data_IF_604588913649
#
_entry.id   IF_604588913649
#
_cell.length_a   1.000
_cell.length_b   1.000
_cell.length_c   1.000
_cell.angle_alpha   90.00
_cell.angle_beta   90.00
_cell.angle_gamma   90.00
#
_symmetry.space_group_name_H-M   'P 1'
#
loop_
_entity.id
_entity.type
_entity.pdbx_description
1 polymer ?
#
# COMPACT_ATOMS: atom_id res chain seq x y z
N UNK A 1 7.88 3.15 6.91
CA UNK A 1 8.73 3.48 8.19
C UNK A 1 7.57 4.36 8.95
N UNK A 2 7.90 5.35 9.72
CA UNK A 2 6.74 5.96 10.50
C UNK A 2 7.32 7.67 9.89
N UNK A 3 6.21 8.58 10.32
CA UNK A 3 7.12 10.07 10.42
C UNK A 3 7.30 10.65 11.70
N UNK A 4 8.14 10.96 12.07
CA UNK A 4 8.71 11.11 13.37
C UNK A 4 9.22 12.75 13.44
N UNK A 5 8.42 13.60 12.41
CA UNK A 5 8.67 15.06 12.53
C UNK A 5 8.90 15.68 11.03
N UNK A 6 9.11 14.27 10.14
CA UNK A 6 9.33 15.51 8.93
C UNK A 6 8.45 15.72 8.17
N UNK A 7 8.29 16.29 7.09
CA UNK A 7 6.69 17.32 6.53
C UNK A 7 6.21 18.02 7.30
N UNK A 8 6.23 17.97 8.94
CA UNK A 8 5.79 18.69 10.63
C UNK A 8 4.40 17.26 10.94
N UNK A 9 4.68 16.29 10.38
CA UNK A 9 3.75 14.94 10.33
C UNK A 9 4.15 14.26 11.62
N UNK A 10 3.12 13.55 12.16
CA UNK A 10 3.39 11.93 12.38
C UNK A 10 2.38 10.74 12.12
N UNK A 11 2.45 9.82 12.10
CA UNK A 11 1.67 8.76 11.40
C UNK A 11 2.36 7.93 10.61
N UNK A 12 1.77 7.74 9.50
CA UNK A 12 2.07 7.10 7.74
C UNK A 12 1.03 7.81 7.19
N UNK A 13 0.76 6.30 5.92
CA UNK A 13 -0.45 6.08 4.93
C UNK A 13 0.19 7.07 3.40
N UNK A 14 1.38 8.01 3.44
CA UNK A 14 1.75 8.81 2.51
C UNK A 14 2.45 7.85 1.91
N UNK A 15 2.73 7.92 0.29
CA UNK A 15 3.49 7.48 -0.49
C UNK A 15 5.15 8.13 0.11
N UNK A 16 5.41 8.89 0.54
CA UNK A 16 6.64 9.42 1.02
C UNK A 16 7.65 8.30 1.52
N UNK A 17 8.41 8.32 1.75
CA UNK A 17 10.32 8.01 2.01
C UNK A 17 9.83 7.27 3.34
N UNK A 18 9.56 8.13 4.18
CA UNK A 18 9.94 7.72 5.90
C UNK A 18 8.51 7.02 6.13
N UNK A 19 7.62 7.40 5.26
CA UNK A 19 6.38 6.47 5.66
C UNK A 19 5.82 4.79 4.96
N UNK A 20 6.56 5.15 3.50
CA UNK A 20 6.89 3.80 2.53
C UNK A 20 7.80 2.90 3.08
N UNK A 21 9.12 3.67 3.16
CA UNK A 21 10.18 2.61 3.78
C UNK A 21 10.25 1.47 4.69
N UNK A 22 10.10 0.61 4.40
CA UNK A 22 10.71 -0.21 5.61
C UNK A 22 11.26 -1.25 6.01
N UNK A 23 12.21 -1.33 7.07
CA UNK A 23 13.54 -1.69 7.61
C UNK A 23 13.51 -3.42 7.69
N UNK A 24 13.99 -3.89 6.81
CA UNK A 24 14.34 -5.36 6.08
C UNK A 24 15.58 -5.51 6.97
N UNK A 25 15.50 -6.81 7.60
CA UNK A 25 17.45 -7.01 8.23
C UNK A 25 16.66 -9.02 7.84
N UNK A 26 17.79 -9.52 7.38
CA UNK A 26 17.35 -11.42 6.78
C UNK A 26 18.94 -11.82 7.66
N UNK A 27 18.96 -12.52 8.37
CA UNK A 27 19.93 -13.71 9.15
C UNK A 27 19.64 -15.04 8.59
N UNK A 28 20.81 -15.26 7.34
CA UNK A 28 20.59 -16.96 7.43
C UNK A 28 22.33 -17.07 7.10
N UNK A 29 22.44 -18.03 8.50
CA UNK A 29 23.95 -18.62 8.28
C UNK A 29 23.67 -19.51 7.06
N UNK A 30 25.11 -19.34 6.13
CA UNK A 30 25.17 -20.36 5.60
C UNK A 30 24.73 -19.56 4.06
N UNK A 31 23.79 -19.02 3.99
CA UNK A 31 23.13 -18.16 2.74
C UNK A 31 23.57 -16.91 2.57
N UNK A 32 23.15 -15.98 3.53
CA UNK A 32 23.20 -14.46 3.64
C UNK A 32 24.61 -14.04 3.81
N UNK A 33 25.94 -13.90 3.12
CA UNK A 33 27.09 -13.01 3.41
C UNK A 33 26.73 -12.14 4.37
N UNK A 34 27.54 -11.93 5.86
CA UNK A 34 27.26 -11.43 6.54
C UNK A 34 27.60 -9.94 6.47
N UNK A 35 26.99 -8.66 6.63
CA UNK A 35 26.90 -7.64 6.54
C UNK A 35 27.17 -6.92 5.23
N UNK A 36 25.87 -8.01 3.98
CA UNK A 36 25.78 -7.36 2.83
C UNK A 36 24.57 -6.19 3.00
N UNK A 37 24.96 -5.81 1.92
CA UNK A 37 23.38 -4.57 1.72
C UNK A 37 22.93 -4.76 0.14
N UNK A 38 22.12 -4.88 -0.21
CA UNK A 38 21.20 -4.96 -1.20
C UNK A 38 20.22 -3.93 -1.12
N UNK A 39 19.93 -3.34 -2.72
CA UNK A 39 19.52 -1.99 -3.17
C UNK A 39 18.43 -2.59 -3.83
N UNK A 40 18.38 -3.81 -4.30
CA UNK A 40 16.80 -3.76 -5.03
C UNK A 40 15.61 -3.76 -4.37
N UNK A 41 14.27 -3.41 -5.05
CA UNK A 41 13.17 -3.09 -4.64
C UNK A 41 13.08 -4.34 -4.49
N UNK A 42 12.55 -4.52 -2.93
CA UNK A 42 11.44 -5.44 -2.57
C UNK A 42 10.25 -4.85 -2.04
N UNK A 43 9.41 -5.92 -1.97
CA UNK A 43 7.79 -5.65 -1.41
C UNK A 43 7.96 -6.82 0.12
N UNK A 44 6.78 -6.10 0.91
CA UNK A 44 6.19 -7.10 1.86
C UNK A 44 5.12 -8.70 1.36
N UNK A 45 5.04 -8.05 0.36
CA UNK A 45 4.45 -9.64 -0.19
C UNK A 45 5.86 -10.69 -0.56
N UNK A 46 6.18 -10.25 -0.62
CA UNK A 46 7.75 -11.18 -1.39
C UNK A 46 8.50 -12.10 -0.30
N UNK A 47 8.01 -11.98 0.83
CA UNK A 47 8.24 -12.41 2.22
C UNK A 47 7.33 -13.85 1.65
N UNK A 48 6.01 -13.89 1.63
CA UNK A 48 5.18 -15.44 1.75
C UNK A 48 5.83 -16.35 0.57
N UNK A 49 5.90 -15.79 -0.85
CA UNK A 49 7.06 -16.85 -1.55
C UNK A 49 8.14 -16.91 -1.20
N UNK A 50 9.00 -16.22 -0.53
CA UNK A 50 10.43 -16.57 0.16
C UNK A 50 10.05 -17.96 0.65
N UNK A 51 9.19 -17.70 1.74
CA UNK A 51 8.78 -19.12 2.89
C UNK A 51 8.33 -19.70 1.95
N UNK A 52 7.95 -20.21 1.37
CA UNK A 52 7.73 -21.29 0.44
C UNK A 52 8.45 -22.05 -0.24
N UNK A 53 9.92 -21.16 -1.12
CA UNK A 53 10.79 -21.37 -1.27
C UNK A 53 11.85 -22.29 -0.59
N UNK A 54 11.80 -21.17 0.37
CA UNK A 54 12.87 -21.98 2.03
C UNK A 54 12.21 -22.99 1.96
N UNK A 55 10.81 -23.40 2.45
CA UNK A 55 10.76 -24.80 2.22
C UNK A 55 10.29 -25.72 1.65
N UNK A 56 10.55 -25.50 0.51
CA UNK A 56 10.90 -26.16 -1.19
C UNK A 56 9.18 -26.50 -1.28
N UNK A 57 8.24 -25.99 -0.70
CA UNK A 57 7.19 -25.98 -1.71
C UNK A 57 7.17 -25.09 -2.91
N UNK A 58 6.19 -25.56 -3.59
CA UNK A 58 5.48 -24.73 -4.80
C UNK A 58 5.04 -23.84 -4.39
N UNK A 59 5.28 -22.74 -5.85
CA UNK A 59 4.47 -21.32 -5.06
C UNK A 59 3.60 -21.28 -6.14
N UNK A 60 2.10 -20.98 -5.49
CA UNK A 60 1.02 -20.37 -6.39
C UNK A 60 1.18 -19.36 -7.34
N UNK A 61 0.78 -19.80 -8.72
CA UNK A 61 0.99 -18.75 -10.00
C UNK A 61 0.14 -16.98 -9.61
N UNK A 62 -0.68 -17.43 -8.62
CA UNK A 62 -1.19 -15.86 -8.59
C UNK A 62 -1.07 -15.32 -7.18
N UNK A 63 0.53 -15.71 -6.53
CA UNK A 63 0.71 -15.06 -5.98
C UNK A 63 1.89 -13.60 -6.46
N UNK A 64 1.37 -12.43 -5.86
CA UNK A 64 2.65 -11.21 -6.57
C UNK A 64 3.19 -10.98 -6.54
N UNK A 65 4.24 -11.55 -5.57
CA UNK A 65 5.47 -11.07 -4.93
C UNK A 65 6.29 -12.00 -5.31
N UNK A 66 7.60 -11.89 -5.04
CA UNK A 66 9.11 -12.59 -5.74
C UNK A 66 10.03 -13.30 -4.41
N UNK A 67 10.68 -14.71 -4.37
CA UNK A 67 11.43 -14.99 -3.58
C UNK A 67 12.08 -14.51 -3.38
N UNK A 68 12.88 -13.70 -2.06
CA UNK A 68 14.30 -13.16 -1.82
C UNK A 68 15.51 -13.91 -1.78
N UNK A 69 15.34 -15.48 -1.94
CA UNK A 69 16.21 -16.72 -1.93
C UNK A 69 17.42 -16.34 -2.69
N UNK A 70 17.42 -15.55 -3.75
CA UNK A 70 18.06 -15.18 -4.75
C UNK A 70 19.40 -14.01 -3.98
N UNK A 71 18.36 -13.15 -3.91
CA UNK A 71 19.28 -11.89 -2.86
C UNK A 71 19.48 -12.46 -2.07
N UNK A 72 19.40 -12.64 -1.40
CA UNK A 72 20.05 -13.40 0.11
C UNK A 72 21.55 -14.05 -0.22
N UNK A 73 21.33 -15.00 -1.40
CA UNK A 73 22.59 -15.59 -1.95
C UNK A 73 23.61 -14.51 -2.35
N UNK A 74 23.11 -13.28 -2.57
CA UNK A 74 23.79 -12.33 -3.32
C UNK A 74 23.47 -12.25 -4.81
N UNK A 75 22.54 -12.95 -5.51
CA UNK A 75 22.29 -12.93 -7.10
C UNK A 75 21.52 -11.99 -7.67
N UNK A 76 20.85 -10.89 -7.82
CA UNK A 76 19.95 -10.20 -8.96
C UNK A 76 19.64 -10.83 -9.74
N UNK A 77 18.24 -11.50 -10.06
CA UNK A 77 17.63 -12.33 -11.62
C UNK A 77 17.86 -10.95 -12.56
N UNK A 78 18.32 -11.12 -13.70
CA UNK A 78 17.89 -10.07 -14.69
C UNK A 78 16.45 -9.34 -14.80
N UNK A 79 16.05 -10.31 -14.84
CA UNK A 79 14.28 -9.77 -14.75
C UNK A 79 13.42 -9.25 -13.37
N UNK A 80 14.76 -8.75 -12.60
CA UNK A 80 14.32 -8.34 -11.08
C UNK A 80 13.62 -6.99 -11.35
N UNK A 81 12.95 -6.53 -10.32
CA UNK A 81 11.64 -5.90 -10.70
C UNK A 81 12.86 -4.41 -10.58
N UNK A 82 12.10 -3.32 -11.24
CA UNK A 82 13.55 -2.14 -10.98
C UNK A 82 11.95 -1.05 -10.57
N UNK A 83 10.29 -1.51 -10.75
CA UNK A 83 9.45 -0.33 -10.34
C UNK A 83 8.78 -1.14 -9.14
N UNK A 84 7.82 -0.55 -8.61
CA UNK A 84 6.66 -1.08 -7.81
C UNK A 84 5.48 -0.66 -7.79
N UNK A 85 4.55 -1.07 -7.42
CA UNK A 85 3.11 -0.44 -7.31
C UNK A 85 2.51 -0.19 -5.98
N UNK A 86 1.92 0.83 -5.65
CA UNK A 86 1.72 0.89 -4.24
C UNK A 86 0.03 1.49 -4.11
N UNK A 87 -0.67 1.01 -3.28
CA UNK A 87 -2.13 1.91 -3.30
C UNK A 87 -2.27 2.29 -1.78
N UNK A 88 -2.91 3.34 -1.46
CA UNK A 88 -3.79 3.27 -0.04
C UNK A 88 -5.15 3.88 -0.68
N UNK A 89 -6.15 3.48 0.52
CA UNK A 89 -7.35 3.51 0.42
C UNK A 89 -8.02 4.36 1.51
N UNK A 90 -7.55 4.07 2.56
CA UNK A 90 -8.44 4.55 3.66
C UNK A 90 -8.42 6.01 3.90
N UNK A 91 -9.78 6.62 3.63
CA UNK A 91 -10.20 7.93 3.71
C UNK A 91 -11.92 7.94 4.06
N UNK A 92 -12.18 9.01 4.44
CA UNK A 92 -11.82 10.69 5.58
C UNK A 92 -10.77 10.13 6.66
N UNK A 93 -11.09 9.12 7.24
CA UNK A 93 -10.85 8.69 8.43
C UNK A 93 -9.66 7.45 8.85
N UNK A 94 -8.57 7.55 9.78
CA UNK A 94 -8.12 8.62 10.55
C UNK A 94 -7.19 9.66 9.64
N UNK A 95 -6.86 11.01 10.01
CA UNK A 95 -5.38 11.69 9.46
C UNK A 95 -6.13 12.09 8.12
N UNK A 96 -7.07 12.05 7.16
CA UNK A 96 -7.48 12.52 6.28
C UNK A 96 -7.01 12.68 5.07
N UNK A 97 -6.05 11.51 4.89
CA UNK A 97 -4.67 11.31 3.83
C UNK A 97 -5.49 10.83 2.76
N UNK A 98 -5.92 11.26 1.35
CA UNK A 98 -6.20 11.34 0.18
C UNK A 98 -6.40 9.78 -0.12
N UNK A 99 -6.93 9.17 -0.64
CA UNK A 99 -6.56 7.67 -1.54
C UNK A 99 -5.87 8.39 -2.72
N UNK A 100 -4.85 7.76 -3.02
CA UNK A 100 -3.68 7.70 -4.05
C UNK A 100 -2.77 5.98 -4.45
N UNK A 101 -2.37 6.07 -5.19
CA UNK A 101 -1.65 4.87 -5.73
C UNK A 101 -0.55 5.52 -6.65
N UNK A 102 0.37 5.12 -7.11
CA UNK A 102 1.52 5.30 -7.88
C UNK A 102 2.63 4.12 -7.77
N UNK A 103 3.49 4.56 -9.05
CA UNK A 103 4.72 3.97 -9.10
C UNK A 103 6.04 4.49 -8.74
N UNK A 104 6.58 3.44 -8.18
CA UNK A 104 8.03 4.17 -6.89
C UNK A 104 8.52 3.14 -7.99
N UNK A 105 10.15 3.79 -8.57
CA UNK A 105 11.48 3.40 -8.64
C UNK A 105 12.30 3.31 -8.19
N UNK A 106 13.66 3.27 -8.27
CA UNK A 106 14.77 3.38 -7.73
C UNK A 106 14.94 4.82 -7.52
N UNK A 107 14.79 6.02 -8.31
CA UNK A 107 15.16 7.17 -8.02
C UNK A 107 13.58 8.29 -8.41
N UNK A 108 12.64 8.19 -8.95
CA UNK A 108 11.21 8.56 -9.01
C UNK A 108 10.56 8.25 -8.27
N UNK A 109 9.60 9.15 -8.36
CA UNK A 109 8.00 8.23 -7.61
C UNK A 109 6.95 9.50 -8.48
N UNK A 110 6.31 8.73 -9.10
CA UNK A 110 4.37 9.10 -10.01
C UNK A 110 3.84 8.97 -9.00
N UNK A 111 2.81 9.86 -8.25
CA UNK A 111 1.76 9.73 -7.06
C UNK A 111 -0.01 10.27 -8.10
N UNK A 112 -0.70 9.45 -7.91
CA UNK A 112 -2.19 9.95 -8.62
C UNK A 112 -2.77 9.92 -7.05
N UNK A 113 -3.62 11.25 -6.65
CA UNK A 113 -4.30 11.70 -5.98
C UNK A 113 -5.90 11.71 -6.13
N UNK A 114 -6.98 10.97 -6.33
CA UNK A 114 -7.69 10.93 -6.79
C UNK A 114 -9.55 10.68 -6.37
N UNK A 115 -9.65 11.05 -5.63
CA UNK A 115 -10.55 10.97 -4.45
C UNK A 115 -10.84 12.08 -3.26
N UNK A 116 -12.09 12.23 -3.00
CA UNK A 116 -13.23 12.06 -3.17
C UNK A 116 -13.34 13.57 -4.49
N UNK A 117 -12.60 14.77 -4.39
CA UNK A 117 -12.69 15.72 -4.66
C UNK A 117 -11.08 16.52 -5.39
N UNK A 118 -10.09 15.88 -5.69
CA UNK A 118 -8.43 15.63 -6.28
C UNK A 118 -8.81 14.63 -7.31
N UNK A 119 -8.05 15.09 -8.05
CA UNK A 119 -7.13 14.70 -9.35
C UNK A 119 -6.15 15.36 -9.71
N UNK A 120 -4.88 15.31 -8.86
CA UNK A 120 -3.73 15.71 -8.63
C UNK A 120 -2.66 14.82 -8.85
N UNK A 121 -1.49 15.34 -9.59
CA UNK A 121 -0.51 14.22 -9.57
C UNK A 121 0.99 15.20 -9.39
N UNK A 122 1.62 14.24 -8.55
CA UNK A 122 2.88 14.46 -8.19
C UNK A 122 4.10 13.74 -8.49
N UNK A 123 5.23 14.28 -9.36
CA UNK A 123 5.98 13.61 -9.43
C UNK A 123 7.22 14.17 -8.85
N UNK A 124 8.39 13.44 -8.28
CA UNK A 124 9.20 13.66 -7.20
C UNK A 124 10.49 12.80 -7.47
N UNK A 125 11.35 13.43 -7.64
CA UNK A 125 12.81 13.13 -8.03
C UNK A 125 13.80 12.84 -6.40
N UNK A 126 14.23 11.67 -6.18
CA UNK A 126 14.88 11.54 -4.81
C UNK A 126 16.26 11.28 -4.92
N UNK A 127 16.92 11.21 -6.17
CA UNK A 127 18.39 11.73 -6.44
C UNK A 127 18.55 13.31 -6.13
N UNK A 128 17.87 14.00 -6.71
CA UNK A 128 17.59 15.62 -6.76
C UNK A 128 17.23 16.57 -5.54
N UNK A 129 15.95 15.70 -4.94
CA UNK A 129 15.02 16.36 -3.76
C UNK A 129 14.99 14.81 -2.84
N UNK A 130 15.88 14.25 -2.21
CA UNK A 130 15.78 12.99 -1.04
C UNK A 130 14.58 13.33 -0.43
N UNK A 131 14.37 14.92 -0.12
CA UNK A 131 13.44 15.04 1.32
C UNK A 131 12.24 15.06 0.24
N UNK A 132 11.83 14.91 -0.48
CA UNK A 132 10.42 14.88 -1.73
C UNK A 132 9.53 15.96 -1.16
N UNK A 133 10.48 17.23 -0.88
CA UNK A 133 9.17 18.32 -0.79
C UNK A 133 9.04 19.28 -2.17
N UNK A 134 9.35 19.02 -3.62
CA UNK A 134 9.45 19.35 -4.69
C UNK A 134 8.51 18.75 -5.34
N UNK A 135 6.81 19.29 -5.89
CA UNK A 135 6.46 18.49 -7.36
C UNK A 135 7.13 18.80 -8.92
N UNK A 136 7.45 17.90 -9.29
CA UNK A 136 8.00 18.45 -10.43
C UNK A 136 7.42 17.82 -11.92
N UNK A 137 6.68 17.44 -11.35
CA UNK A 137 5.23 16.70 -12.53
C UNK A 137 4.68 17.89 -13.34
N UNK A 138 4.78 19.12 -13.21
CA UNK A 138 4.78 19.89 -14.79
C UNK A 138 5.66 20.47 -15.55
N UNK A 139 7.14 20.26 -14.53
CA UNK A 139 8.41 20.75 -15.41
C UNK A 139 8.29 20.26 -16.45
N UNK A 140 8.82 21.09 -17.47
CA UNK A 140 9.19 20.57 -18.68
C UNK A 140 10.42 20.12 -18.96
N UNK A 141 11.40 20.07 -18.05
CA UNK A 141 12.81 19.19 -18.20
C UNK A 141 12.50 17.54 -17.75
N UNK A 142 11.24 16.94 -17.32
CA UNK A 142 10.53 15.95 -16.39
C UNK A 142 9.71 15.36 -17.30
N UNK A 143 9.56 15.91 -18.58
CA UNK A 143 8.29 15.74 -19.61
C UNK A 143 8.38 14.00 -19.89
N UNK A 144 9.89 13.99 -20.32
CA UNK A 144 10.13 12.36 -20.76
C UNK A 144 10.03 11.84 -19.50
N UNK A 145 10.29 11.67 -18.56
CA UNK A 145 10.51 10.73 -17.17
C UNK A 145 9.07 10.73 -16.42
N UNK A 146 7.91 11.88 -16.97
CA UNK A 146 6.85 11.74 -16.52
C UNK A 146 5.73 11.15 -17.62
N UNK A 147 6.42 10.82 -18.89
CA UNK A 147 5.67 9.95 -19.78
C UNK A 147 6.21 8.55 -19.51
N UNK A 148 7.37 8.23 -19.11
CA UNK A 148 7.74 7.17 -18.79
C UNK A 148 7.04 6.20 -17.86
N UNK A 149 6.80 7.09 -16.92
CA UNK A 149 6.05 6.74 -15.42
C UNK A 149 5.14 6.56 -15.28
N UNK A 150 4.51 7.18 -16.09
CA UNK A 150 2.72 7.05 -16.50
C UNK A 150 2.29 5.96 -17.31
N UNK A 151 3.53 5.37 -18.52
CA UNK A 151 3.68 3.88 -19.10
C UNK A 151 3.50 2.88 -18.13
N UNK A 152 4.56 3.37 -16.94
CA UNK A 152 5.33 1.86 -16.38
C UNK A 152 3.86 1.47 -15.28
N UNK A 153 3.28 3.02 -14.83
CA UNK A 153 2.02 2.77 -13.63
C UNK A 153 0.69 1.79 -14.41
N UNK A 154 0.65 2.12 -16.07
CA UNK A 154 -0.46 1.47 -16.09
C UNK A 154 0.12 -0.02 -16.74
N UNK A 155 1.86 -0.65 -16.74
CA UNK A 155 1.84 -1.59 -17.15
C UNK A 155 1.97 -2.40 -15.79
N UNK A 156 2.35 -1.72 -14.79
CA UNK A 156 2.36 -2.55 -12.97
C UNK A 156 0.43 -2.79 -12.55
N UNK A 157 -0.24 -1.55 -13.13
CA UNK A 157 -1.93 -1.81 -12.98
C UNK A 157 -2.39 -3.47 -13.36
N UNK A 158 -1.80 -3.42 -14.73
CA UNK A 158 -2.31 -4.54 -15.22
C UNK A 158 -1.51 -6.07 -14.72
N UNK A 159 -0.03 -6.27 -14.10
CA UNK A 159 0.99 -6.60 -13.92
C UNK A 159 0.15 -7.15 -12.49
N UNK A 160 -0.71 -6.30 -11.42
CA UNK A 160 -1.05 -6.97 -10.41
C UNK A 160 -2.97 -6.78 -10.08
N UNK A 161 -2.87 -7.05 -11.60
CA UNK A 161 -4.48 -7.05 -11.71
C UNK A 161 -5.37 -6.06 -10.61
N UNK A 162 -5.12 -4.62 -11.33
CA UNK A 162 -5.71 -4.05 -10.39
C UNK A 162 -7.00 -3.49 -11.10
N UNK A 163 -8.19 -4.00 -10.57
CA UNK A 163 -9.99 -4.23 -11.05
C UNK A 163 -9.85 -2.42 -10.93
N UNK A 164 -11.34 -1.92 -11.68
CA UNK A 164 -12.11 -1.08 -11.49
C UNK A 164 -12.44 -0.69 -10.35
N UNK A 165 -13.03 0.73 -10.15
CA UNK A 165 -12.91 1.19 -9.17
C UNK A 165 -13.02 0.85 -7.42
N UNK A 166 -12.46 0.86 -6.75
CA UNK A 166 -12.34 -0.16 -5.28
C UNK A 166 -14.06 0.01 -4.59
N UNK A 167 -14.48 -0.95 -4.39
CA UNK A 167 -15.73 -0.91 -3.76
C UNK A 167 -15.73 -0.06 -2.76
N UNK A 168 -17.18 0.98 -1.59
CA UNK A 168 -16.95 2.15 -0.93
C UNK A 168 -16.57 1.39 -0.06
N UNK A 169 -16.59 0.49 0.74
CA UNK A 169 -16.17 -0.43 2.47
C UNK A 169 -14.29 -0.14 1.83
N UNK A 170 -13.41 -0.39 0.86
CA UNK A 170 -12.17 -0.26 0.92
C UNK A 170 -12.03 1.39 1.42
N UNK A 171 -12.83 2.19 1.06
CA UNK A 171 -12.28 3.52 1.58
C UNK A 171 -12.29 3.80 3.60
N UNK A 172 -13.23 2.67 3.72
CA UNK A 172 -13.22 2.54 5.24
C UNK A 172 -14.70 3.23 5.73
N UNK A 173 -14.99 3.19 6.87
CA UNK A 173 -16.24 3.12 7.21
C UNK A 173 -17.29 4.19 7.39
N UNK A 174 -16.48 5.27 7.18
CA UNK A 174 -17.30 7.13 7.45
C UNK A 174 -17.81 7.30 5.80
N UNK A 175 -18.64 8.07 5.31
CA UNK A 175 -18.67 8.50 4.33
C UNK A 175 -18.24 9.52 4.31
N UNK A 176 -17.89 9.85 3.04
CA UNK A 176 -17.12 11.10 2.29
C UNK A 176 -17.95 12.31 2.68
N UNK A 177 -16.78 13.41 2.70
CA UNK A 177 -17.98 14.90 3.40
C UNK A 177 -19.28 14.82 2.39
N UNK A 178 -19.22 15.02 1.09
CA UNK A 178 -20.28 14.90 0.36
C UNK A 178 -20.47 13.68 -0.24
N UNK A 179 -21.03 12.52 0.75
CA UNK A 179 -21.31 11.28 -0.11
C UNK A 179 -22.89 11.35 0.61
N UNK A 180 -24.02 10.99 0.44
CA UNK A 180 -25.25 10.64 0.79
C UNK A 180 -25.15 9.71 1.73
N UNK A 181 -25.81 10.12 2.90
CA UNK A 181 -26.11 8.80 3.92
C UNK A 181 -26.94 8.24 3.45
N UNK A 182 -26.40 6.54 3.72
CA UNK A 182 -27.41 5.84 3.91
C UNK A 182 -28.39 5.76 4.83
N UNK A 183 -29.77 5.71 4.47
CA UNK A 183 -30.58 6.03 5.61
C UNK A 183 -30.52 4.86 6.84
N UNK A 184 -30.20 5.42 8.51
CA UNK A 184 -29.70 4.91 9.33
C UNK A 184 -30.92 3.82 9.26
N UNK A 185 -30.24 2.37 9.68
CA UNK A 185 -30.70 1.54 9.88
C UNK A 185 -31.79 1.61 11.24
N UNK A 186 -32.95 1.38 11.07
CA UNK A 186 -33.86 0.96 12.43
C UNK A 186 -33.37 0.35 13.40
N UNK A 187 -33.39 0.62 14.68
CA UNK A 187 -32.96 -0.53 15.57
C UNK A 187 -34.00 -1.44 15.56
N UNK A 188 -33.37 -3.10 15.00
CA UNK A 188 -34.18 -3.89 15.21
C UNK A 188 -34.86 -3.94 16.57
N UNK A 189 -36.18 -3.68 16.86
CA UNK A 189 -36.79 -4.03 18.07
C UNK A 189 -36.61 -5.17 18.57
N UNK A 190 -36.10 -5.00 19.81
CA UNK A 190 -35.72 -6.77 20.48
C UNK A 190 -37.28 -7.12 20.51
N UNK A 191 -37.58 -8.31 20.50
CA UNK A 191 -38.29 -9.02 20.34
C UNK A 191 -38.46 -9.54 22.13
N UNK A 192 -38.72 -8.80 22.71
CA UNK A 192 -39.13 -9.24 24.12
C UNK A 192 -39.96 -9.85 24.54
N UNK A 193 -39.44 -11.19 24.92
CA UNK A 193 -39.80 -12.59 25.20
C UNK A 193 -40.69 -12.91 26.35
N UNK A 194 -41.65 -12.47 26.77
CA UNK A 194 -41.93 -12.69 28.15
C UNK A 194 -42.49 -13.65 28.82
N UNK A 195 -41.37 -14.45 29.17
CA UNK A 195 -41.45 -15.58 30.34
C UNK A 195 -41.98 -15.59 31.69
N UNK A 196 -43.17 -15.35 31.50
CA UNK A 196 -44.05 -15.88 32.32
C UNK A 196 -44.08 -16.96 33.55
N UNK A 197 -43.33 -17.11 34.65
CA UNK A 197 -43.36 -18.19 35.16
C UNK A 197 -44.59 -18.19 36.14
N UNK A 198 -45.04 -19.91 36.02
CA UNK A 198 -46.32 -20.10 37.07
C UNK A 198 -45.93 -19.57 38.72
N UNK A 199 -46.82 -18.85 39.36
CA UNK A 199 -46.67 -18.88 40.04
C UNK A 199 -47.62 -20.43 40.88
N UNK A 200 -47.37 -20.82 41.67
CA UNK A 200 -47.22 -22.40 42.77
C UNK A 200 -47.53 -21.50 43.85
N UNK A 201 -48.83 -21.52 44.26
CA UNK A 201 -49.49 -21.14 45.58
C UNK A 201 -50.10 -22.85 46.29
N UNK A 202 -49.71 -23.10 47.28
CA UNK A 202 -50.10 -24.51 48.11
C UNK A 202 -51.36 -24.28 48.52
N UNK A 203 -52.13 -25.53 48.76
CA UNK A 203 -52.96 -25.88 49.63
C UNK A 203 -53.06 -27.57 49.80
#
# INVERSE_FOLDING_TARGET
GFYLGEHGWFDKRWIFEESLRSPLMIRWPGVTKPGSVNKDIVSLLDFAETFLDIAGLEIPSEMQGRSLVPLCRGETPDDWRKSLYYHYYEYPVPHRVRPHYGVITDRYKLIHYYKPDVDDWELLDREKDPLEVTNYYSDPEYAQVRKDLHTELERLKVEVQETDDPPREAYGRRPFDNEPQAPEAQPKRSRGGQNQKPKQQSS
#
